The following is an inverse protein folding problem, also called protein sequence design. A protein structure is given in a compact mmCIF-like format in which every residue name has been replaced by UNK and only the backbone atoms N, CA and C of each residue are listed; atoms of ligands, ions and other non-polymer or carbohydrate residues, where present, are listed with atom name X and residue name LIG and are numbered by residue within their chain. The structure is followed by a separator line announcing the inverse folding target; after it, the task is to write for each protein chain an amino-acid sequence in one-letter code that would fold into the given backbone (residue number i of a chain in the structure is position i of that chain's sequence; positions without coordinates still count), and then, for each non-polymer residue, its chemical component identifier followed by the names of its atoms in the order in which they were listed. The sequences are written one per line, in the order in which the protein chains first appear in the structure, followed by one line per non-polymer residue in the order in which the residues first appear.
data_IF_686986458876
#
_entry.id   IF_686986458876
#
_cell.length_a   1.000
_cell.length_b   1.000
_cell.length_c   1.000
_cell.angle_alpha   90.00
_cell.angle_beta   90.00
_cell.angle_gamma   90.00
#
_symmetry.space_group_name_H-M   'P 1'
#
loop_
_entity.id
_entity.type
_entity.pdbx_description
1 polymer ?
#
# COMPACT_ATOMS: atom_id res chain seq x y z
N UNK A 1 0.13 27.99 12.56
CA UNK A 1 -0.20 26.97 11.50
C UNK A 1 -0.26 25.49 12.39
N UNK A 2 -1.58 25.19 11.67
CA UNK A 2 -2.23 23.97 11.59
C UNK A 2 -1.70 22.86 11.58
N UNK A 3 -0.77 22.13 12.63
CA UNK A 3 -0.91 20.46 12.85
C UNK A 3 -1.73 19.50 12.76
N UNK A 4 -2.12 19.83 11.34
CA UNK A 4 -3.22 18.84 11.14
C UNK A 4 -2.88 18.11 11.80
N UNK A 5 -3.05 16.97 12.34
CA UNK A 5 -2.50 15.50 12.85
C UNK A 5 -3.28 14.66 11.13
N UNK A 6 -2.54 14.50 10.52
CA UNK A 6 -2.94 14.07 8.82
C UNK A 6 -2.40 12.64 9.30
N UNK A 7 -3.12 12.03 9.50
CA UNK A 7 -2.95 10.81 9.65
C UNK A 7 -1.87 10.23 8.11
N UNK A 8 -0.96 9.90 9.31
CA UNK A 8 0.37 9.36 8.20
C UNK A 8 -0.30 7.57 7.52
N UNK A 9 -1.19 8.03 5.81
CA UNK A 9 -0.83 7.63 5.27
C UNK A 9 -0.04 6.74 4.49
N UNK A 10 0.66 5.72 4.71
CA UNK A 10 1.95 5.00 3.47
C UNK A 10 1.35 3.75 2.82
N UNK A 11 1.84 3.75 1.48
CA UNK A 11 1.38 2.90 0.72
C UNK A 11 2.01 1.65 0.68
N UNK A 12 1.43 0.71 0.33
CA UNK A 12 2.60 -0.65 0.52
C UNK A 12 1.93 -1.42 -0.39
N UNK A 13 2.88 -2.16 -1.56
CA UNK A 13 2.62 -3.08 -2.58
C UNK A 13 2.87 -4.46 -2.40
N UNK A 14 2.53 -5.25 -3.07
CA UNK A 14 3.20 -6.26 -3.44
C UNK A 14 3.19 -7.26 -4.58
N UNK A 15 4.18 -7.87 -4.99
CA UNK A 15 4.06 -8.12 -6.86
C UNK A 15 3.99 -9.84 -6.59
N UNK A 16 2.42 -10.10 -7.00
CA UNK A 16 2.24 -11.61 -7.96
C UNK A 16 2.04 -11.92 -9.07
N UNK A 17 3.41 -12.09 -10.11
CA UNK A 17 3.75 -12.22 -11.59
C UNK A 17 3.21 -10.87 -11.86
N UNK A 18 2.33 -11.07 -12.54
CA UNK A 18 2.02 -9.57 -13.38
C UNK A 18 0.85 -9.16 -12.78
N UNK A 19 0.45 -9.26 -11.72
CA UNK A 19 -0.70 -8.57 -10.91
C UNK A 19 -0.16 -7.70 -9.45
N UNK A 20 0.37 -6.82 -9.82
CA UNK A 20 0.35 -5.99 -8.52
C UNK A 20 -0.57 -5.27 -7.60
N UNK A 21 -0.97 -5.61 -5.79
CA UNK A 21 -1.71 -5.24 -5.19
C UNK A 21 -1.58 -4.74 -3.94
N UNK A 22 -2.34 -3.61 -3.57
CA UNK A 22 -1.79 -2.33 -3.52
C UNK A 22 -2.50 -2.58 -1.86
N UNK A 23 -2.19 -1.97 -0.86
CA UNK A 23 -2.24 -1.63 0.79
C UNK A 23 -2.09 -0.16 1.04
N UNK A 24 -3.24 -0.22 1.81
CA UNK A 24 -2.58 0.89 2.18
C UNK A 24 -2.53 1.40 4.33
N UNK A 25 -1.84 1.96 4.86
CA UNK A 25 -1.26 2.05 6.22
C UNK A 25 -1.46 3.26 6.50
N UNK A 26 -2.76 3.54 8.11
CA UNK A 26 -3.05 4.01 8.17
C UNK A 26 -2.64 4.38 9.92
N UNK A 27 -1.74 5.66 10.12
CA UNK A 27 -1.49 5.68 11.50
C UNK A 27 -2.75 6.01 12.34
N UNK A 28 -3.01 6.04 13.30
CA UNK A 28 -4.15 7.00 14.31
C UNK A 28 -3.43 7.54 15.29
N UNK A 29 -4.19 8.71 15.50
CA UNK A 29 -3.70 10.20 16.43
C UNK A 29 -3.41 8.72 18.52
N UNK A 30 -4.25 7.70 18.48
CA UNK A 30 -4.22 6.74 19.46
C UNK A 30 -3.23 5.61 19.46
N UNK A 31 -2.35 5.83 18.48
CA UNK A 31 -1.41 4.84 18.23
C UNK A 31 -1.73 3.81 17.50
N UNK A 32 -3.06 3.67 17.32
CA UNK A 32 -3.77 2.08 16.84
C UNK A 32 -3.28 3.04 15.31
N UNK A 33 -3.03 1.29 14.41
CA UNK A 33 -3.11 1.42 12.71
C UNK A 33 -3.90 0.58 11.80
N UNK A 34 -4.22 1.01 11.14
CA UNK A 34 -5.50 0.42 10.22
C UNK A 34 -4.82 0.60 8.88
N UNK A 35 -5.25 -0.73 8.16
CA UNK A 35 -4.42 -1.38 6.82
C UNK A 35 -5.84 -1.81 6.18
N UNK A 36 -6.59 -0.83 4.90
CA UNK A 36 -6.78 -0.81 3.97
C UNK A 36 -6.59 -2.11 3.23
N UNK A 37 -6.46 -3.18 2.86
CA UNK A 37 -6.72 -4.00 1.68
C UNK A 37 -7.11 -4.38 0.49
N UNK A 38 -6.54 -4.30 -0.50
CA UNK A 38 -7.24 -4.36 -1.79
C UNK A 38 -8.60 -5.13 -1.88
N UNK A 39 -9.02 -5.93 -1.32
CA UNK A 39 -11.05 -6.24 -0.90
C UNK A 39 -11.40 -5.28 -0.92
N UNK A 40 -10.58 -4.20 -0.01
CA UNK A 40 -11.47 -3.22 0.68
C UNK A 40 -11.92 -3.21 2.26
N UNK A 41 -11.33 -4.03 2.82
CA UNK A 41 -11.34 -4.48 4.19
C UNK A 41 -10.33 -3.48 4.80
N UNK A 42 -10.96 -2.93 5.50
CA UNK A 42 -10.35 -1.91 7.11
C UNK A 42 -10.15 -3.04 7.94
N UNK A 43 -8.72 -3.26 8.29
CA UNK A 43 -7.83 -4.35 9.19
C UNK A 43 -7.59 -3.29 10.17
N UNK A 44 -7.61 -3.16 11.65
CA UNK A 44 -7.31 -2.68 12.56
C UNK A 44 -6.41 -3.36 13.46
N UNK A 45 -5.10 -2.61 13.72
CA UNK A 45 -4.36 -3.29 14.64
C UNK A 45 -3.68 -2.02 16.42
N UNK A 46 -3.62 -2.78 16.43
CA UNK A 46 -3.10 -2.18 18.02
C UNK A 46 -2.17 -1.42 18.12
N UNK A 47 -0.86 -0.87 17.22
CA UNK A 47 0.02 -0.55 16.70
C UNK A 47 0.68 -0.78 15.72
N UNK A 48 1.37 0.08 15.32
CA UNK A 48 2.19 0.20 13.22
C UNK A 48 2.90 -0.84 13.33
N UNK A 49 3.63 -1.06 14.52
CA UNK A 49 4.73 -2.41 14.56
C UNK A 49 4.08 -3.65 13.95
N UNK A 50 2.85 -4.14 14.50
CA UNK A 50 2.13 -5.48 14.77
C UNK A 50 1.30 -4.86 12.73
N UNK A 51 0.68 -3.90 12.35
CA UNK A 51 0.21 -3.58 11.21
C UNK A 51 1.61 -3.83 10.22
N UNK A 52 2.53 -3.22 9.97
CA UNK A 52 3.80 -3.37 9.29
C UNK A 52 4.06 -4.78 9.39
N UNK A 53 4.31 -5.84 10.38
CA UNK A 53 4.72 -7.01 10.73
C UNK A 53 3.76 -7.87 9.99
N UNK A 54 2.39 -7.63 9.96
CA UNK A 54 1.24 -8.35 9.31
C UNK A 54 1.49 -8.16 7.41
N UNK A 55 2.05 -6.70 7.28
CA UNK A 55 2.02 -6.58 5.60
C UNK A 55 3.32 -7.18 5.11
N UNK A 56 4.74 -7.09 5.97
CA UNK A 56 5.71 -8.30 5.67
C UNK A 56 5.34 -9.73 5.71
N UNK A 57 4.91 -9.82 6.06
CA UNK A 57 4.46 -11.40 6.42
C UNK A 57 3.25 -12.38 4.91
N UNK A 58 2.70 -10.95 4.35
CA UNK A 58 1.67 -11.22 3.39
C UNK A 58 3.06 -10.52 1.86
N UNK A 59 3.94 -10.51 2.10
CA UNK A 59 5.01 -10.27 0.87
C UNK A 59 4.70 -8.41 0.52
N UNK A 60 4.32 -7.90 1.57
CA UNK A 60 3.72 -6.73 1.14
C UNK A 60 5.31 -5.54 1.65
N UNK A 61 5.88 -4.52 0.86
CA UNK A 61 6.87 -3.50 0.94
C UNK A 61 6.26 -1.92 0.56
N UNK A 62 6.93 -1.15 1.45
CA UNK A 62 6.93 -0.11 1.48
C UNK A 62 7.09 0.74 0.11
N UNK A 63 6.13 1.48 -0.64
CA UNK A 63 6.05 2.02 -1.91
C UNK A 63 7.18 3.49 -1.66
N UNK A 64 7.37 3.87 -0.75
CA UNK A 64 7.73 5.20 -0.45
C UNK A 64 9.07 4.94 -0.33
N UNK A 65 9.92 3.33 -0.11
CA UNK A 65 11.22 3.20 0.27
C UNK A 65 11.56 1.98 -0.92
N UNK A 66 10.98 2.22 -1.78
CA UNK A 66 11.55 1.32 -2.91
C UNK A 66 12.05 1.98 -3.82
N UNK A 67 13.72 1.70 -4.42
CA UNK A 67 13.97 2.30 -5.53
C UNK A 67 13.83 1.67 -6.98
N UNK A 68 14.45 2.02 -7.84
CA UNK A 68 13.62 1.54 -9.21
C UNK A 68 14.33 0.09 -9.32
N UNK A 69 15.49 -0.26 -8.92
CA UNK A 69 16.08 -1.77 -8.82
C UNK A 69 15.77 -2.69 -7.70
N UNK A 70 14.46 -2.45 -6.99
CA UNK A 70 14.11 -2.92 -6.12
C UNK A 70 12.42 -3.38 -6.75
N UNK A 71 12.27 -2.79 -7.56
CA UNK A 71 10.82 -2.53 -7.95
C UNK A 71 10.95 -3.63 -9.71
N UNK A 72 11.93 -3.76 -10.15
CA UNK A 72 12.94 -4.53 -11.24
C UNK A 72 12.76 -5.61 -11.06
N UNK A 73 13.74 -6.07 -9.43
CA UNK A 73 13.51 -7.69 -8.86
C UNK A 73 12.06 -8.34 -8.23
N UNK A 74 11.23 -7.41 -8.33
CA UNK A 74 9.98 -7.62 -8.06
C UNK A 74 9.31 -8.20 -9.10
N UNK A 75 9.95 -7.25 -10.67
CA UNK A 75 9.23 -7.24 -11.81
C UNK A 75 8.18 -6.76 -12.24
N UNK A 76 8.61 -5.28 -11.81
CA UNK A 76 7.65 -4.04 -12.34
C UNK A 76 8.75 -3.09 -12.67
N UNK A 77 8.66 -2.04 -13.67
CA UNK A 77 8.98 -0.64 -13.61
C UNK A 77 8.17 0.62 -12.26
N UNK A 78 9.09 0.86 -11.58
CA UNK A 78 8.32 1.93 -10.46
C UNK A 78 7.66 3.15 -10.55
N UNK A 79 8.19 3.50 -12.17
CA UNK A 79 7.71 4.84 -12.92
C UNK A 79 6.52 4.27 -13.75
N UNK A 80 6.21 2.99 -14.13
CA UNK A 80 4.83 2.76 -14.18
C UNK A 80 3.82 2.45 -13.64
N UNK A 81 4.01 2.61 -11.98
CA UNK A 81 3.20 2.38 -10.99
C UNK A 81 3.00 3.60 -10.22
N UNK A 82 1.57 3.91 -9.98
CA UNK A 82 1.36 4.53 -8.54
C UNK A 82 0.73 4.29 -8.13
N UNK A 83 0.57 4.65 -6.25
CA UNK A 83 -0.28 4.23 -5.49
C UNK A 83 -1.95 5.04 -6.01
N UNK A 84 -2.57 4.35 -5.70
CA UNK A 84 -4.23 4.47 -6.08
C UNK A 84 -4.92 5.69 -5.37
N UNK A 85 -5.57 6.68 -6.06
CA UNK A 85 -5.63 7.53 -5.94
C UNK A 85 -7.61 7.54 -5.91
N UNK A 86 -8.28 7.73 -4.79
CA UNK A 86 -9.72 8.36 -4.86
C UNK A 86 -10.48 8.95 -4.12
N UNK A 87 -11.43 9.68 -3.53
CA UNK A 87 -12.36 10.31 -2.87
C UNK A 87 -12.67 8.91 -1.59
N UNK A 88 -12.78 7.96 -1.85
CA UNK A 88 -13.12 7.37 -0.47
C UNK A 88 -12.08 5.67 -0.87
N UNK A 89 -12.30 5.43 0.11
CA UNK A 89 -11.81 4.01 0.33
C UNK A 89 -12.75 3.07 -0.50
N UNK A 90 -13.87 2.70 -0.78
CA UNK A 90 -14.38 2.46 -1.75
C UNK A 90 -14.26 2.44 -3.14
N UNK A 91 -14.08 3.60 -3.27
CA UNK A 91 -13.36 3.81 -4.83
C UNK A 91 -11.61 3.33 -4.90
N UNK A 92 -11.02 3.16 -3.53
CA UNK A 92 -9.91 2.85 -4.09
C UNK A 92 -9.61 1.24 -4.35
N UNK A 93 -10.41 0.22 -3.45
CA UNK A 93 -10.77 -0.70 -3.98
C UNK A 93 -10.64 -1.26 -5.61
N UNK A 94 -11.44 -0.57 -6.32
CA UNK A 94 -11.22 -1.41 -8.14
C UNK A 94 -9.62 -1.01 -8.11
N UNK A 95 -9.26 0.07 -7.85
CA UNK A 95 -7.74 0.30 -8.24
C UNK A 95 -6.50 -0.10 -7.16
N UNK A 96 -6.53 -0.95 -6.66
CA UNK A 96 -6.02 -1.88 -5.82
C UNK A 96 -5.46 -2.93 -6.28
N UNK A 97 -6.03 -3.45 -7.59
CA UNK A 97 -5.20 -4.67 -8.16
C UNK A 97 -4.77 -4.36 -9.54
N UNK A 98 -3.76 -3.99 -9.75
CA UNK A 98 -3.12 -3.76 -10.61
C UNK A 98 -2.95 -4.66 -11.93
N UNK A 99 -3.27 -5.19 -13.39
CA UNK A 99 -2.45 -5.93 -13.74
C UNK A 99 -1.37 -4.92 -14.77
N UNK A 100 -0.06 -5.61 -14.56
CA UNK A 100 1.18 -4.82 -14.88
C UNK A 100 0.92 -5.20 -16.32
N UNK A 101 1.04 -3.98 -17.56
CA UNK A 101 1.40 -4.56 -19.01
C UNK A 101 2.65 -5.33 -19.26
N UNK A 102 2.07 -6.01 -19.72
CA UNK A 102 3.94 -7.14 -20.77
C UNK A 102 3.97 -6.11 -21.59
N UNK A 103 4.71 -4.98 -21.21
CA UNK A 103 5.48 -3.88 -22.18
C UNK A 103 5.82 -5.27 -23.75
N UNK A 104 5.30 -5.38 -24.66
CA UNK A 104 5.34 -6.03 -25.60
C UNK A 104 6.68 -5.92 -26.56
#
# INVERSE_FOLDING_TARGET
MNEETASQDTWWLASLGNTLIWARLRIRPAGTAEVLDSDGNTLSYDGEDTARAQLFDADFVEFEGLDEEDALVRGFSLHEVQPPKASSDEGLRGLMVQSLGRTV
#
